data_IF_523229232890
#
_entry.id   IF_523229232890
#
_cell.length_a   1.000
_cell.length_b   1.000
_cell.length_c   1.000
_cell.angle_alpha   90.00
_cell.angle_beta   90.00
_cell.angle_gamma   90.00
#
_symmetry.space_group_name_H-M   'P 1'
#
loop_
_entity.id
_entity.type
_entity.pdbx_description
1 polymer ?
#
# COMPACT_ATOMS: atom_id res chain seq x y z
N UNK A 1 4.70 -1.28 -12.81
CA UNK A 1 4.65 -0.74 -11.56
C UNK A 1 3.66 -0.94 -10.51
N UNK A 2 3.89 -1.20 -9.16
CA UNK A 2 2.89 -1.72 -7.99
C UNK A 2 1.94 -0.73 -7.68
N UNK A 3 0.50 -1.38 -7.74
CA UNK A 3 -0.64 -0.55 -7.87
C UNK A 3 -1.41 -1.46 -6.74
N UNK A 4 -1.96 -0.14 -5.57
CA UNK A 4 -2.56 -0.54 -4.58
C UNK A 4 -3.63 0.14 -4.86
N UNK A 5 -4.96 -0.95 -4.14
CA UNK A 5 -6.12 -0.80 -3.83
C UNK A 5 -6.60 0.30 -2.89
N UNK A 6 -7.41 1.11 -2.99
CA UNK A 6 -7.64 2.37 -2.18
C UNK A 6 -8.72 1.86 -1.12
N UNK A 7 -8.62 2.43 -0.11
CA UNK A 7 -9.32 2.10 1.47
C UNK A 7 -11.19 2.24 0.73
N UNK A 8 -11.56 1.02 1.16
CA UNK A 8 -13.30 1.52 1.46
C UNK A 8 -13.66 2.42 2.62
N UNK A 9 -14.15 3.38 2.05
CA UNK A 9 -14.68 4.25 3.68
C UNK A 9 -16.42 3.37 3.65
N UNK A 10 -16.73 2.34 2.99
CA UNK A 10 -18.14 1.50 4.12
C UNK A 10 -17.71 1.08 5.04
N UNK A 11 -15.69 0.64 4.92
CA UNK A 11 -15.36 -0.12 6.60
C UNK A 11 -15.18 0.99 7.33
N UNK A 12 -15.56 2.28 7.35
CA UNK A 12 -15.04 3.16 8.27
C UNK A 12 -14.49 4.49 8.10
N UNK A 13 -14.07 5.44 8.84
CA UNK A 13 -13.01 6.38 8.70
C UNK A 13 -11.48 6.06 8.73
N UNK A 14 -10.97 6.07 7.79
CA UNK A 14 -9.62 6.01 7.62
C UNK A 14 -8.80 6.86 8.99
N UNK A 15 -8.00 6.90 9.36
CA UNK A 15 -7.13 7.99 10.80
C UNK A 15 -5.73 7.69 10.18
N UNK A 16 -5.40 7.06 9.52
CA UNK A 16 -3.65 6.97 8.86
C UNK A 16 -3.54 6.06 8.39
N UNK A 17 -2.65 6.05 7.33
CA UNK A 17 -2.01 5.21 6.34
C UNK A 17 -0.56 4.76 6.79
N UNK A 18 0.27 3.47 6.44
CA UNK A 18 1.38 2.94 7.08
C UNK A 18 1.87 2.67 5.76
N UNK A 19 2.79 3.25 4.90
CA UNK A 19 3.25 2.21 4.14
C UNK A 19 4.76 1.55 4.16
N UNK A 20 4.85 0.28 3.96
CA UNK A 20 6.10 -0.28 4.31
C UNK A 20 7.05 -0.46 3.10
N UNK A 21 8.07 0.00 2.82
CA UNK A 21 8.46 0.19 1.08
C UNK A 21 9.71 -0.25 1.06
N UNK A 22 9.82 -1.63 0.51
CA UNK A 22 11.25 -2.01 0.49
C UNK A 22 11.93 -1.68 -1.20
N UNK A 23 12.46 -0.88 -1.42
CA UNK A 23 13.52 -0.65 -2.25
C UNK A 23 15.09 -1.37 -2.64
N UNK A 24 14.71 -2.04 -3.77
CA UNK A 24 16.43 -2.72 -4.59
C UNK A 24 16.66 -2.34 -5.47
N UNK A 25 18.06 -1.73 -5.72
CA UNK A 25 18.68 -0.91 -6.59
C UNK A 25 19.79 -2.05 -6.90
N UNK A 26 20.39 -1.68 -8.34
CA UNK A 26 21.36 -2.56 -8.71
C UNK A 26 22.34 -1.45 -9.02
N UNK A 27 23.44 -1.07 -9.05
CA UNK A 27 24.39 -0.74 -9.46
C UNK A 27 25.46 -1.30 -10.79
N UNK A 28 25.87 -1.04 -11.19
CA UNK A 28 27.10 -1.30 -12.42
C UNK A 28 28.29 -0.48 -12.54
N UNK A 29 29.70 -0.83 -12.33
CA UNK A 29 29.98 0.15 -12.75
C UNK A 29 31.42 -0.60 -13.48
N UNK A 30 32.08 -0.12 -14.33
CA UNK A 30 32.74 -0.24 -15.09
C UNK A 30 33.79 0.00 -15.08
N UNK A 31 35.31 -0.95 -15.55
CA UNK A 31 36.27 -1.10 -14.43
C UNK A 31 37.22 -0.98 -15.76
N UNK A 32 36.84 -0.79 -17.13
CA UNK A 32 37.91 -1.02 -17.88
C UNK A 32 38.33 -2.82 -18.74
N UNK A 33 38.44 -3.57 -17.96
CA UNK A 33 38.83 -5.02 -17.90
C UNK A 33 40.42 -4.82 -17.07
N UNK A 34 40.47 -3.91 -16.35
CA UNK A 34 41.76 -3.44 -15.55
C UNK A 34 42.21 -4.29 -14.63
N UNK A 35 43.20 -5.35 -14.94
CA UNK A 35 43.85 -6.60 -13.73
C UNK A 35 44.31 -6.14 -12.67
N UNK A 36 44.48 -4.72 -11.96
CA UNK A 36 45.14 -4.28 -11.05
C UNK A 36 43.43 -4.45 -9.93
N UNK A 37 42.56 -4.18 -10.83
CA UNK A 37 41.26 -4.36 -9.82
C UNK A 37 40.46 -5.77 -9.85
N UNK A 38 40.72 -6.00 -8.36
CA UNK A 38 40.12 -7.33 -8.28
C UNK A 38 38.94 -7.67 -8.96
N UNK A 39 38.42 -8.76 -8.86
CA UNK A 39 37.52 -9.48 -8.99
C UNK A 39 35.82 -9.34 -8.40
N UNK A 40 35.83 -8.83 -7.28
CA UNK A 40 35.27 -8.47 -6.20
C UNK A 40 35.52 -7.16 -5.11
N UNK A 41 35.68 -6.44 -5.73
CA UNK A 41 36.26 -5.48 -4.42
C UNK A 41 35.35 -4.51 -4.08
N UNK A 42 35.56 -4.20 -2.68
CA UNK A 42 34.79 -3.31 -2.04
C UNK A 42 34.37 -2.49 -2.47
N UNK A 43 33.37 -1.63 -2.76
CA UNK A 43 32.74 -0.38 -3.25
C UNK A 43 32.41 0.79 -2.00
N UNK A 44 32.22 1.72 -1.90
CA UNK A 44 31.78 2.65 -1.24
C UNK A 44 30.41 3.30 -2.13
N UNK A 45 29.32 3.36 -1.92
CA UNK A 45 28.02 3.62 -2.25
C UNK A 45 27.64 4.89 -1.19
N UNK A 46 27.15 5.99 -1.63
CA UNK A 46 26.83 7.46 -1.45
C UNK A 46 25.68 7.92 -2.26
N UNK A 47 24.62 8.36 -1.59
CA UNK A 47 23.34 8.37 -2.09
C UNK A 47 22.11 8.74 -1.26
N UNK A 48 21.00 8.97 -2.10
CA UNK A 48 19.64 8.40 -1.35
C UNK A 48 18.75 7.76 -2.19
N UNK A 49 18.05 6.69 -2.08
CA UNK A 49 16.62 5.68 -2.19
C UNK A 49 15.58 6.37 -1.50
N UNK A 50 14.68 6.36 -2.64
CA UNK A 50 13.34 6.63 -1.96
C UNK A 50 12.13 7.14 -2.77
N UNK A 51 11.50 7.61 -2.01
CA UNK A 51 10.34 8.97 -2.89
C UNK A 51 10.05 9.98 -1.79
N UNK A 52 10.14 11.41 -2.46
CA UNK A 52 9.97 12.46 -1.95
C UNK A 52 8.92 12.21 -0.99
N UNK A 53 7.22 12.06 -1.04
CA UNK A 53 6.25 11.04 -0.68
C UNK A 53 6.30 10.04 0.56
N UNK A 54 7.00 9.35 0.25
CA UNK A 54 7.14 7.88 1.10
C UNK A 54 8.18 7.30 1.46
N UNK A 55 8.84 8.62 1.57
CA UNK A 55 10.02 8.58 2.83
C UNK A 55 11.34 8.82 1.74
N UNK A 56 12.76 9.16 2.15
CA UNK A 56 13.95 8.61 1.65
C UNK A 56 14.96 8.44 2.63
N UNK A 57 15.89 7.32 2.03
CA UNK A 57 17.21 7.05 2.71
C UNK A 57 18.10 7.52 2.38
N UNK A 58 19.17 7.80 2.97
CA UNK A 58 20.53 8.08 3.04
C UNK A 58 21.41 6.92 3.17
N UNK A 59 22.18 6.31 2.00
CA UNK A 59 22.82 5.13 1.88
C UNK A 59 24.85 6.18 1.84
N UNK A 60 25.23 5.61 2.53
CA UNK A 60 26.30 5.80 3.12
C UNK A 60 27.34 4.70 3.54
N UNK A 61 27.64 3.51 2.30
CA UNK A 61 28.32 2.34 2.99
C UNK A 61 28.66 1.86 1.83
N UNK A 62 29.97 0.50 2.51
CA UNK A 62 30.69 0.04 1.64
C UNK A 62 30.08 -1.52 1.16
N UNK A 63 30.16 -2.12 0.10
CA UNK A 63 29.43 -3.34 -0.38
C UNK A 63 30.20 -3.99 -0.96
N UNK A 64 30.16 -5.61 -0.77
CA UNK A 64 30.69 -6.09 -1.43
C UNK A 64 30.04 -6.55 -2.98
N UNK A 65 30.91 -5.97 -3.94
CA UNK A 65 30.36 -6.00 -5.21
C UNK A 65 30.86 -7.55 -5.91
N UNK A 66 30.63 -8.02 -6.85
CA UNK A 66 30.34 -9.57 -7.92
C UNK A 66 30.24 -8.85 -9.23
N UNK A 67 30.99 -9.63 -9.52
CA UNK A 67 31.60 -9.49 -11.34
C UNK A 67 30.39 -9.85 -11.70
N UNK A 68 29.98 -8.98 -12.78
CA UNK A 68 28.45 -9.03 -14.10
C UNK A 68 29.58 -9.64 -15.23
N UNK A 69 30.53 -8.97 -15.44
CA UNK A 69 30.81 -9.15 -17.26
C UNK A 69 32.13 -8.87 -16.67
N UNK A 70 33.32 -9.46 -17.87
CA UNK A 70 34.81 -9.62 -18.04
C UNK A 70 35.17 -7.43 -17.43
N UNK A 71 34.12 -6.72 -17.77
CA UNK A 71 34.47 -5.39 -17.65
C UNK A 71 33.83 -4.46 -16.81
N UNK A 72 32.70 -5.30 -15.85
CA UNK A 72 31.47 -4.73 -14.70
C UNK A 72 31.54 -5.35 -14.01
N UNK A 73 31.46 -4.67 -12.50
CA UNK A 73 31.20 -5.36 -11.31
C UNK A 73 29.36 -4.44 -10.70
N UNK A 74 29.35 -5.42 -10.44
CA UNK A 74 27.24 -5.04 -9.89
C UNK A 74 27.66 -5.20 -8.27
N UNK A 75 26.92 -4.10 -7.57
CA UNK A 75 26.35 -3.75 -6.44
C UNK A 75 24.90 -3.87 -6.12
N UNK A 76 24.54 -4.23 -5.45
CA UNK A 76 22.88 -4.84 -4.80
C UNK A 76 22.26 -3.73 -3.81
N UNK A 77 21.73 -3.10 -3.87
CA UNK A 77 21.61 -2.18 -2.37
C UNK A 77 19.72 -2.70 -1.98
N UNK A 78 19.50 -3.01 -0.97
CA UNK A 78 18.47 -2.82 -0.38
C UNK A 78 17.95 -1.99 0.72
N UNK A 79 16.95 -1.50 0.93
CA UNK A 79 16.51 -0.50 2.08
C UNK A 79 14.66 -0.50 1.99
N UNK A 80 14.72 -0.52 3.18
CA UNK A 80 13.32 -0.42 3.54
C UNK A 80 13.08 0.49 4.41
N UNK A 81 11.95 1.04 4.10
CA UNK A 81 11.48 2.56 4.53
C UNK A 81 10.09 2.51 5.11
N UNK A 82 9.66 2.77 6.64
CA UNK A 82 8.18 2.66 7.41
C UNK A 82 7.63 3.89 7.26
N UNK A 83 6.59 4.81 6.30
CA UNK A 83 6.63 6.02 6.20
C UNK A 83 4.54 5.93 6.64
N UNK A 84 4.17 6.98 7.97
CA UNK A 84 3.14 6.84 7.96
C UNK A 84 1.87 8.56 7.71
N UNK A 85 0.91 8.63 7.01
CA UNK A 85 -0.03 9.81 7.19
C UNK A 85 -0.58 9.55 7.80
N UNK A 86 -0.87 10.71 8.27
CA UNK A 86 -2.07 11.05 9.22
C UNK A 86 -3.32 12.32 8.38
N UNK A 87 -2.50 13.01 7.30
CA UNK A 87 -3.03 13.95 6.49
C UNK A 87 -2.83 13.19 5.29
N UNK A 88 -4.06 14.53 4.22
CA UNK A 88 -3.93 14.10 3.15
C UNK A 88 -4.99 12.28 2.59
N UNK A 89 -5.78 11.55 4.09
CA UNK A 89 -6.00 10.98 3.81
C UNK A 89 -7.02 11.06 2.62
N UNK A 90 -7.75 11.51 2.24
CA UNK A 90 -8.48 11.78 0.82
C UNK A 90 -7.96 10.82 -0.83
N UNK A 91 -6.61 11.23 -0.52
CA UNK A 91 -5.57 10.31 -1.49
C UNK A 91 -5.59 8.57 -1.49
N UNK A 92 -5.79 8.48 -0.14
CA UNK A 92 -6.05 6.72 0.19
C UNK A 92 -7.20 6.34 0.19
N UNK A 93 -8.59 7.15 0.04
CA UNK A 93 -9.90 6.88 0.02
C UNK A 93 -10.78 6.60 -0.96
N UNK A 94 -11.34 5.54 -1.12
CA UNK A 94 -12.25 5.46 -2.51
C UNK A 94 -12.61 4.71 -3.42
N UNK A 95 -12.95 4.56 -4.99
CA UNK A 95 -12.94 3.46 -5.45
C UNK A 95 -11.52 3.72 -6.86
N UNK A 96 -11.21 2.72 -6.52
CA UNK A 96 -10.08 2.40 -7.78
C UNK A 96 -8.54 1.92 -6.87
N UNK A 97 -7.55 2.36 -8.03
CA UNK A 97 -6.14 2.23 -7.79
C UNK A 97 -5.50 3.29 -7.75
N UNK A 98 -4.14 3.46 -6.71
CA UNK A 98 -3.47 4.12 -7.02
C UNK A 98 -1.97 3.82 -7.50
N UNK A 99 -1.35 4.40 -8.12
CA UNK A 99 0.02 4.10 -8.55
C UNK A 99 1.17 4.52 -7.45
N UNK A 100 1.69 3.46 -7.33
CA UNK A 100 3.29 3.81 -6.49
C UNK A 100 4.72 3.95 -7.31
N UNK A 101 4.95 4.65 -7.39
CA UNK A 101 6.28 5.21 -7.87
C UNK A 101 7.60 5.12 -7.03
N UNK A 102 8.45 5.00 -6.68
CA UNK A 102 9.95 5.27 -6.24
C UNK A 102 10.99 5.66 -7.20
N UNK A 103 11.68 6.68 -6.69
CA UNK A 103 12.94 7.21 -7.35
C UNK A 103 13.93 7.75 -7.00
N UNK A 104 15.14 7.16 -6.45
CA UNK A 104 16.29 7.58 -6.17
C UNK A 104 17.80 7.99 -7.04
N UNK A 105 18.79 8.72 -6.53
CA UNK A 105 20.19 8.51 -7.16
C UNK A 105 21.46 8.16 -6.20
N UNK A 106 22.21 7.40 -6.66
CA UNK A 106 22.90 6.66 -6.18
C UNK A 106 24.21 7.19 -6.60
N UNK A 107 25.37 7.30 -5.93
CA UNK A 107 26.58 7.30 -6.63
C UNK A 107 27.90 6.64 -6.04
N UNK A 108 28.76 6.31 -6.76
CA UNK A 108 29.97 5.64 -6.44
C UNK A 108 31.31 6.81 -6.25
N UNK A 109 31.93 7.22 -5.47
CA UNK A 109 33.13 7.62 -5.94
C UNK A 109 34.58 6.87 -6.39
N UNK A 110 35.18 7.67 -7.45
CA UNK A 110 36.71 6.68 -7.86
C UNK A 110 36.30 6.03 -8.54
N UNK A 111 35.13 5.59 -9.49
CA UNK A 111 34.73 4.71 -10.62
C UNK A 111 33.54 5.43 -11.47
N UNK A 112 33.97 5.69 -12.81
CA UNK A 112 33.10 6.18 -13.71
C UNK A 112 31.86 5.07 -13.51
N UNK A 113 30.48 5.86 -13.50
CA UNK A 113 29.26 4.95 -13.66
C UNK A 113 29.31 4.88 -15.45
N UNK A 114 29.16 3.47 -15.80
CA UNK A 114 29.25 2.79 -16.95
C UNK A 114 27.54 3.28 -17.32
N UNK A 115 26.90 2.68 -16.11
CA UNK A 115 25.50 3.23 -16.37
C UNK A 115 25.00 2.92 -15.06
N UNK A 116 24.53 4.24 -14.38
CA UNK A 116 23.58 4.34 -13.38
C UNK A 116 21.96 3.45 -13.72
N UNK A 117 21.87 2.43 -14.53
CA UNK A 117 20.59 2.32 -15.21
C UNK A 117 20.11 1.70 -14.15
N UNK A 118 19.29 2.74 -13.51
CA UNK A 118 17.84 2.11 -13.19
C UNK A 118 16.91 1.45 -13.46
N UNK A 119 17.26 0.25 -13.65
CA UNK A 119 15.79 -1.16 -13.99
C UNK A 119 15.34 -0.67 -12.90
N UNK A 120 14.01 0.12 -13.36
CA UNK A 120 12.90 0.82 -12.55
C UNK A 120 12.93 -0.25 -10.87
N UNK A 121 13.27 0.77 -9.89
CA UNK A 121 13.48 -0.54 -8.56
C UNK A 121 12.47 -1.05 -8.40
N UNK A 122 12.50 -2.12 -8.43
CA UNK A 122 11.58 -3.09 -7.94
C UNK A 122 10.90 -3.07 -6.24
N UNK A 123 10.21 -2.10 -6.24
CA UNK A 123 9.46 -2.03 -4.73
C UNK A 123 8.43 -2.82 -4.50
N UNK A 124 8.59 -3.33 -3.41
CA UNK A 124 7.62 -4.33 -2.67
C UNK A 124 6.97 -3.17 -1.22
N UNK A 125 5.52 -3.13 -2.07
CA UNK A 125 4.92 -1.92 -1.01
C UNK A 125 3.65 -2.86 -0.10
N UNK A 126 4.32 -2.53 0.85
CA UNK A 126 2.75 -3.44 2.00
C UNK A 126 1.96 -1.93 2.08
N UNK A 127 0.82 -2.38 2.58
CA UNK A 127 -0.03 -0.87 3.23
C UNK A 127 -0.87 -1.81 4.25
N UNK A 128 -0.96 -0.33 5.43
CA UNK A 128 -1.65 -0.96 6.49
C UNK A 128 -2.20 0.39 6.39
N UNK A 129 -3.90 -0.03 6.87
CA UNK A 129 -5.13 1.35 6.94
C UNK A 129 -5.64 0.72 8.24
N UNK A 130 -5.13 1.97 9.01
CA UNK A 130 -5.90 2.24 10.45
C UNK A 130 -6.83 3.09 9.88
N UNK A 131 -8.12 2.42 10.96
CA UNK A 131 -9.38 3.17 10.59
C UNK A 131 -10.28 3.11 11.65
N UNK A 132 -11.14 3.85 12.29
CA UNK A 132 -12.11 4.00 13.38
C UNK A 132 -13.66 3.51 12.58
N UNK A 133 -14.23 2.07 12.94
CA UNK A 133 -14.99 1.22 12.04
C UNK A 133 -16.47 1.80 11.93
N UNK A 134 -16.72 1.94 10.56
CA UNK A 134 -18.21 2.11 10.35
C UNK A 134 -19.17 1.55 10.89
N UNK A 135 -20.05 1.92 11.78
CA UNK A 135 -20.79 1.25 12.95
C UNK A 135 -22.11 1.40 11.25
N UNK A 136 -22.26 0.54 10.66
CA UNK A 136 -23.66 0.37 9.65
C UNK A 136 -24.40 0.66 10.59
N UNK A 137 -25.43 1.59 10.09
CA UNK A 137 -26.49 1.92 11.38
C UNK A 137 -27.58 0.55 11.11
N UNK A 138 -27.47 -0.18 11.77
CA UNK A 138 -28.47 -1.08 11.77
C UNK A 138 -30.34 -0.55 12.30
N UNK A 139 -31.03 -0.69 11.52
CA UNK A 139 -32.09 -0.09 12.34
C UNK A 139 -32.26 -0.78 13.77
N UNK A 140 -32.54 0.77 14.74
CA UNK A 140 -31.99 -0.11 16.16
C UNK A 140 -33.30 -1.33 16.25
N UNK A 141 -33.16 -2.00 17.62
CA UNK A 141 -33.60 -3.18 17.83
C UNK A 141 -35.03 -2.63 18.21
N UNK A 142 -34.82 -1.39 18.77
CA UNK A 142 -36.27 -0.91 18.89
C UNK A 142 -37.47 -0.69 17.61
N UNK A 143 -36.55 -0.10 16.29
CA UNK A 143 -37.59 0.21 15.23
C UNK A 143 -37.98 -1.18 15.01
N UNK A 144 -37.45 -2.32 14.53
CA UNK A 144 -37.79 -3.92 14.69
C UNK A 144 -38.81 -4.25 15.20
N UNK A 145 -38.39 -3.85 16.12
CA UNK A 145 -39.89 -4.10 17.68
C UNK A 145 -40.98 -3.63 17.25
N UNK A 146 -40.97 -2.07 16.79
CA UNK A 146 -41.69 -0.89 16.30
C UNK A 146 -42.51 -1.50 15.51
N UNK A 147 -42.01 -2.32 14.12
CA UNK A 147 -42.57 -3.23 13.16
C UNK A 147 -43.00 -3.91 13.42
N UNK A 148 -42.29 -4.88 13.96
CA UNK A 148 -43.05 -6.45 14.40
C UNK A 148 -44.79 -5.86 14.86
N UNK A 149 -44.27 -4.73 16.01
CA UNK A 149 -46.07 -4.56 16.86
C UNK A 149 -46.76 -3.63 15.81
N UNK A 150 -46.70 -3.05 15.13
CA UNK A 150 -47.21 -2.32 13.86
C UNK A 150 -47.54 -3.54 13.05
N UNK A 151 -47.34 -4.58 12.43
CA UNK A 151 -47.68 -5.90 11.70
C UNK A 151 -48.06 -6.55 12.40
N UNK A 152 -48.01 -6.67 13.88
CA UNK A 152 -48.89 -7.63 14.84
C UNK A 152 -49.75 -7.07 14.81
N UNK A 153 -50.51 -6.03 14.91
CA UNK A 153 -51.44 -5.24 15.52
C UNK A 153 -52.46 -5.40 14.37
N UNK A 154 -51.92 -5.20 12.73
CA UNK A 154 -53.27 -4.94 11.53
C UNK A 154 -53.23 -6.50 11.54
N UNK A 155 -52.25 -7.85 11.60
CA UNK A 155 -52.43 -8.90 11.45
C UNK A 155 -53.61 -9.45 12.24
N UNK A 156 -53.16 -8.91 13.45
CA UNK A 156 -54.67 -9.54 14.62
C UNK A 156 -55.29 -8.63 14.14
N UNK A 157 -55.83 -7.48 14.20
CA UNK A 157 -57.19 -6.56 13.65
C UNK A 157 -58.33 -7.55 12.67
N UNK A 158 -56.80 -7.55 11.40
CA UNK A 158 -57.36 -8.34 10.20
C UNK A 158 -57.87 -10.05 10.44
N UNK A 159 -57.36 -10.84 11.58
CA UNK A 159 -57.91 -11.93 11.68
C UNK A 159 -59.01 -11.68 12.32
N UNK A 160 -59.04 -10.76 13.72
CA UNK A 160 -60.59 -10.67 14.24
C UNK A 160 -61.90 -10.10 13.81
N UNK A 161 -61.78 -9.54 12.61
CA UNK A 161 -62.45 -9.33 11.74
C UNK A 161 -63.12 -10.68 10.59
N UNK A 162 -62.65 -11.17 10.16
CA UNK A 162 -62.68 -12.40 9.96
C UNK A 162 -63.82 -13.51 10.24
N UNK A 163 -63.45 -13.38 11.97
CA UNK A 163 -64.20 -14.53 12.94
C UNK A 163 -66.32 -14.25 12.58
N UNK A 164 -66.30 -12.33 12.05
CA UNK A 164 -67.85 -12.03 12.64
C UNK A 164 -68.54 -12.51 11.20
N UNK A 165 -68.02 -12.51 10.28
CA UNK A 165 -68.97 -13.07 9.06
C UNK A 165 -69.92 -13.92 9.04
N UNK A 166 -71.21 -13.41 9.85
CA UNK A 166 -72.41 -13.98 9.68
C UNK A 166 -73.08 -14.37 8.14
N UNK A 167 -73.23 -15.49 7.99
CA UNK A 167 -73.31 -15.45 6.33
C UNK A 167 -75.30 -15.82 6.60
N UNK A 168 -75.92 -14.50 6.19
CA UNK A 168 -76.89 -14.76 6.16
C UNK A 168 -77.64 -15.69 4.88
N UNK A 169 -78.27 -16.19 4.71
CA UNK A 169 -79.05 -17.38 3.99
C UNK A 169 -80.57 -16.03 3.64
N UNK A 170 -80.60 -16.19 2.23
CA UNK A 170 -82.29 -15.12 1.72
C UNK A 170 -82.89 -16.41 1.49
#
# INVERSE_FOLDING_TARGET
MPYLRKFDPLLGTLTSVTFNNRYVSNLYFNYGGDPSIPTAPMIRVTGTIGDARFGLVYVDEIFQSGRQDPRTIGVQISRTVSTTFFDGLSFYTGNGIMPVAAFGNLTSPGLSPASVSFPSPWSYVSVTYNYVAGVAAVPEPTTWAMMLVGFGMVGGAARYRRRSTKIKFA
#
